data_IF_898923467696
#
_entry.id   IF_898923467696
#
_cell.length_a   1.000
_cell.length_b   1.000
_cell.length_c   1.000
_cell.angle_alpha   90.00
_cell.angle_beta   90.00
_cell.angle_gamma   90.00
#
_symmetry.space_group_name_H-M   'P 1'
#
loop_
_entity.id
_entity.type
_entity.pdbx_description
1 polymer ?
#
# COMPACT_ATOMS: atom_id res chain seq x y z
N UNK A 1 12.30 17.79 -15.77
CA UNK A 1 10.80 17.05 -16.25
C UNK A 1 10.61 15.47 -15.69
N UNK A 2 9.84 15.15 -14.66
CA UNK A 2 9.41 13.93 -14.60
C UNK A 2 9.83 13.10 -15.64
N UNK A 3 9.59 12.16 -15.70
CA UNK A 3 9.70 10.79 -16.82
C UNK A 3 8.02 10.58 -17.18
N UNK A 4 7.62 10.36 -17.43
CA UNK A 4 6.16 9.61 -17.81
C UNK A 4 6.36 8.84 -18.83
N UNK A 5 5.57 7.88 -18.44
CA UNK A 5 5.25 6.23 -18.94
C UNK A 5 3.85 6.31 -19.04
N UNK A 6 3.83 5.59 -20.46
CA UNK A 6 2.45 5.71 -21.11
C UNK A 6 1.84 4.00 -20.71
N UNK A 7 0.87 3.70 -20.06
CA UNK A 7 0.76 2.50 -19.75
C UNK A 7 -0.69 2.00 -20.50
N UNK A 8 -1.10 0.93 -21.15
CA UNK A 8 -2.30 0.32 -21.58
C UNK A 8 -2.83 -0.85 -20.96
N UNK A 9 -4.18 -0.83 -20.98
CA UNK A 9 -4.50 -2.12 -20.59
C UNK A 9 -5.54 -3.22 -21.97
N UNK A 10 -5.19 -3.81 -21.67
CA UNK A 10 -5.47 -4.52 -23.44
C UNK A 10 -7.20 -5.58 -22.76
N UNK A 11 -7.81 -5.92 -23.70
CA UNK A 11 -8.92 -6.88 -23.04
C UNK A 11 -9.89 -6.31 -21.51
N UNK A 12 -10.13 -4.73 -21.64
CA UNK A 12 -10.57 -4.74 -20.06
C UNK A 12 -12.35 -5.01 -19.78
N UNK A 13 -12.89 -6.02 -19.26
CA UNK A 13 -13.98 -6.46 -19.53
C UNK A 13 -14.51 -4.92 -19.29
N UNK A 14 -15.97 -5.12 -20.04
CA UNK A 14 -16.95 -4.08 -20.42
C UNK A 14 -17.43 -3.73 -18.96
N UNK A 15 -18.09 -4.59 -18.62
CA UNK A 15 -18.63 -4.32 -16.64
C UNK A 15 -17.44 -3.44 -16.15
N UNK A 16 -16.30 -3.55 -16.03
CA UNK A 16 -14.71 -2.99 -15.38
C UNK A 16 -14.89 -1.31 -15.91
N UNK A 17 -14.92 -1.54 -17.33
CA UNK A 17 -14.88 -0.34 -18.24
C UNK A 17 -16.00 0.79 -17.74
N UNK A 18 -17.26 0.01 -17.75
CA UNK A 18 -18.25 0.40 -17.09
C UNK A 18 -18.58 1.73 -15.68
N UNK A 19 -18.26 0.52 -15.05
CA UNK A 19 -17.82 1.09 -13.98
C UNK A 19 -16.99 2.08 -13.29
N UNK A 20 -15.74 2.15 -14.04
CA UNK A 20 -14.86 3.24 -14.26
C UNK A 20 -15.19 4.44 -14.72
N UNK A 21 -15.99 4.21 -15.73
CA UNK A 21 -16.58 5.67 -16.17
C UNK A 21 -17.71 6.37 -15.53
N UNK A 22 -18.42 5.40 -14.85
CA UNK A 22 -19.37 5.91 -13.83
C UNK A 22 -18.77 6.38 -12.70
N UNK A 23 -17.63 6.04 -12.06
CA UNK A 23 -16.74 6.09 -11.17
C UNK A 23 -16.27 8.01 -11.23
N UNK A 24 -15.80 7.77 -12.26
CA UNK A 24 -15.35 8.87 -12.86
C UNK A 24 -16.42 9.77 -12.87
N UNK A 25 -17.57 10.08 -13.60
CA UNK A 25 -18.31 11.07 -13.51
C UNK A 25 -19.09 11.07 -12.42
N UNK A 26 -18.89 10.87 -11.33
CA UNK A 26 -18.96 10.91 -9.98
C UNK A 26 -18.06 11.75 -9.66
N UNK A 27 -16.85 11.75 -9.49
CA UNK A 27 -15.65 12.05 -9.37
C UNK A 27 -15.41 13.66 -9.48
N UNK A 28 -16.40 13.80 -10.79
CA UNK A 28 -15.77 14.84 -11.67
C UNK A 28 -14.53 15.08 -12.09
N UNK A 29 -13.81 13.44 -13.02
CA UNK A 29 -12.77 13.19 -13.46
C UNK A 29 -12.61 12.76 -14.41
N UNK A 30 -11.54 12.89 -15.43
CA UNK A 30 -11.82 12.06 -16.80
C UNK A 30 -11.32 10.77 -16.83
N UNK A 31 -11.46 10.04 -17.38
CA UNK A 31 -11.22 8.69 -17.14
C UNK A 31 -9.57 8.35 -16.81
N UNK A 32 -9.18 8.80 -17.76
CA UNK A 32 -7.54 8.65 -16.86
C UNK A 32 -7.32 9.17 -15.62
N UNK A 33 -7.95 10.76 -15.30
CA UNK A 33 -7.69 11.19 -13.85
C UNK A 33 -7.84 9.79 -12.85
N UNK A 34 -9.29 9.31 -13.36
CA UNK A 34 -9.84 8.32 -12.18
C UNK A 34 -8.59 7.02 -12.16
N UNK A 35 -8.12 6.82 -13.57
CA UNK A 35 -7.06 5.16 -13.51
C UNK A 35 -6.10 5.93 -12.56
N UNK A 36 -5.76 7.12 -12.74
CA UNK A 36 -4.71 7.87 -11.94
C UNK A 36 -4.61 7.82 -10.53
N UNK A 37 -5.78 8.36 -10.03
CA UNK A 37 -5.97 8.29 -8.78
C UNK A 37 -6.49 7.28 -7.76
N UNK A 38 -6.69 5.83 -8.71
CA UNK A 38 -6.76 4.31 -8.32
C UNK A 38 -5.35 4.18 -8.42
N UNK A 39 -4.46 4.67 -9.31
CA UNK A 39 -3.01 3.73 -9.19
C UNK A 39 -2.07 4.60 -8.13
N UNK A 40 -2.34 5.49 -7.65
CA UNK A 40 -1.71 6.79 -6.67
C UNK A 40 -2.54 5.57 -5.59
N UNK A 41 -3.26 5.44 -5.13
CA UNK A 41 -4.03 4.93 -4.24
C UNK A 41 -4.01 3.84 -3.96
N UNK A 42 -3.63 3.03 -4.91
CA UNK A 42 -2.82 1.22 -4.74
C UNK A 42 -1.83 1.35 -4.50
N UNK A 43 -0.79 2.43 -5.11
CA UNK A 43 0.51 2.57 -4.49
C UNK A 43 0.82 3.40 -3.45
N UNK A 44 -0.11 4.05 -2.55
CA UNK A 44 0.55 4.31 -1.33
C UNK A 44 -0.43 3.01 -0.44
N UNK A 45 -0.67 2.41 -0.97
CA UNK A 45 -1.69 1.04 0.07
C UNK A 45 -0.37 -0.28 -0.39
N UNK A 46 0.91 0.05 0.57
CA UNK A 46 1.63 -1.48 0.98
C UNK A 46 1.08 -2.32 1.97
N UNK A 47 -0.02 -3.26 1.63
CA UNK A 47 -0.28 -4.20 2.61
C UNK A 47 0.81 -4.66 3.30
N UNK A 48 -0.11 -4.37 4.89
CA UNK A 48 1.42 -4.38 5.93
C UNK A 48 2.03 -5.95 5.45
N UNK A 49 2.02 -6.81 5.07
CA UNK A 49 2.74 -7.87 4.90
C UNK A 49 3.93 -8.14 3.81
N UNK A 50 3.35 -7.16 2.90
CA UNK A 50 4.61 -6.15 1.97
C UNK A 50 5.50 -5.59 2.70
N UNK A 51 5.38 -4.79 3.50
CA UNK A 51 5.81 -3.88 4.30
C UNK A 51 6.85 -5.01 5.01
N UNK A 52 6.20 -5.95 5.69
CA UNK A 52 6.86 -6.73 6.64
C UNK A 52 7.97 -8.07 6.12
N UNK A 53 7.61 -7.97 4.46
CA UNK A 53 8.06 -8.63 3.56
C UNK A 53 9.49 -8.22 3.42
N UNK A 54 9.06 -6.99 2.71
CA UNK A 54 10.53 -5.90 2.48
C UNK A 54 11.39 -4.93 3.94
N UNK A 55 10.49 -5.28 5.07
CA UNK A 55 11.69 -4.95 5.91
C UNK A 55 12.52 -6.19 6.68
N UNK A 56 11.75 -7.42 6.57
CA UNK A 56 12.77 -8.72 6.56
C UNK A 56 13.87 -8.55 5.79
N UNK A 57 14.08 -8.25 4.20
CA UNK A 57 14.21 -8.25 3.39
C UNK A 57 15.64 -6.98 3.51
N UNK A 58 15.33 -5.99 4.10
CA UNK A 58 16.19 -5.09 4.36
C UNK A 58 17.02 -5.31 5.56
N UNK A 59 17.07 -6.56 6.30
CA UNK A 59 17.95 -7.04 7.48
C UNK A 59 18.01 -5.96 8.98
N UNK A 60 16.97 -5.32 8.67
CA UNK A 60 16.23 -4.15 10.34
C UNK A 60 16.08 -5.12 11.10
N UNK A 61 16.99 -5.73 11.47
CA UNK A 61 16.83 -5.90 13.17
C UNK A 61 16.63 -5.00 13.51
N UNK A 62 15.21 -4.53 14.47
CA UNK A 62 14.84 -3.50 15.20
C UNK A 62 15.42 -4.57 16.44
N UNK A 63 16.03 -3.63 18.01
CA UNK A 63 16.39 -4.59 18.64
C UNK A 63 15.65 -4.59 19.99
N UNK A 64 14.87 -6.04 20.26
CA UNK A 64 14.18 -6.45 20.55
C UNK A 64 13.92 -5.81 21.74
N UNK A 65 14.60 -4.68 22.38
CA UNK A 65 14.07 -4.12 23.44
C UNK A 65 13.23 -4.32 24.39
N UNK A 66 11.96 -3.73 23.39
CA UNK A 66 10.80 -4.08 24.31
C UNK A 66 10.51 -5.54 24.90
N UNK A 67 11.24 -6.45 23.99
CA UNK A 67 10.80 -8.04 24.64
C UNK A 67 12.01 -8.11 25.85
N UNK A 68 12.66 -7.69 25.86
CA UNK A 68 13.81 -7.32 27.25
C UNK A 68 13.12 -7.09 28.17
N UNK A 69 12.39 -5.53 28.43
CA UNK A 69 11.93 -4.37 28.92
C UNK A 69 10.61 -5.33 29.76
N UNK A 70 9.92 -6.19 29.04
CA UNK A 70 8.70 -6.61 28.83
C UNK A 70 9.31 -8.39 30.61
N UNK A 71 10.26 -8.79 29.52
CA UNK A 71 11.18 -9.89 30.37
C UNK A 71 11.15 -9.79 31.73
N UNK A 72 12.08 -8.19 31.66
CA UNK A 72 12.70 -7.76 32.82
C UNK A 72 11.46 -7.66 33.78
N UNK A 73 10.15 -6.65 33.49
CA UNK A 73 8.97 -6.67 34.72
C UNK A 73 8.54 -7.77 34.75
N UNK A 74 8.42 -8.95 33.83
CA UNK A 74 7.56 -10.18 34.46
C UNK A 74 8.58 -11.34 35.77
N UNK A 75 10.16 -11.30 35.23
CA UNK A 75 10.76 -11.97 36.04
C UNK A 75 11.77 -11.11 37.20
N UNK A 76 10.68 -9.65 37.18
CA UNK A 76 11.04 -8.88 39.06
C UNK A 76 10.59 -9.67 39.85
N UNK A 77 11.40 -10.24 40.64
CA UNK A 77 11.00 -11.20 41.98
C UNK A 77 10.76 -9.73 43.09
N UNK A 78 10.68 -8.74 42.83
CA UNK A 78 10.55 -7.58 44.09
C UNK A 78 9.12 -6.94 43.91
N UNK A 79 8.49 -7.45 42.42
CA UNK A 79 6.88 -7.19 43.01
C UNK A 79 5.73 -7.81 43.45
#
# INVERSE_FOLDING_TARGET
MPATVTLSVKNVPTAVAKRLKERAARNHRSRQGELQAILEEAGRSTPVGELATFVRRLALSTPSESAKMIREDRDDPRR
#
